data_IF_589580763529
#
_entry.id   IF_589580763529
#
_cell.length_a   1.000
_cell.length_b   1.000
_cell.length_c   1.000
_cell.angle_alpha   90.00
_cell.angle_beta   90.00
_cell.angle_gamma   90.00
#
_symmetry.space_group_name_H-M   'P 1'
#
loop_
_entity.id
_entity.type
_entity.pdbx_description
1 polymer ?
#
# COMPACT_ATOMS: atom_id res chain seq x y z
N UNK A 1 10.81 29.19 -23.53
CA UNK A 1 11.88 28.76 -23.14
C UNK A 1 12.38 27.65 -22.57
N UNK A 2 12.08 26.44 -22.95
CA UNK A 2 13.02 25.65 -21.93
C UNK A 2 14.73 25.84 -22.05
N UNK A 3 14.82 25.96 -20.72
CA UNK A 3 16.29 25.88 -20.92
C UNK A 3 17.25 24.85 -19.75
N UNK A 4 18.56 24.56 -19.83
CA UNK A 4 19.29 23.72 -19.23
C UNK A 4 20.10 24.81 -18.78
N UNK A 5 20.58 25.30 -16.92
CA UNK A 5 21.93 25.55 -16.76
C UNK A 5 22.35 24.31 -15.92
N UNK A 6 23.69 24.69 -16.55
CA UNK A 6 24.69 23.28 -16.18
C UNK A 6 25.62 24.32 -15.21
N UNK A 7 25.64 23.87 -13.96
CA UNK A 7 26.83 24.22 -13.13
C UNK A 7 27.70 22.87 -12.56
N UNK A 8 29.43 23.28 -12.30
CA UNK A 8 30.14 21.77 -11.10
C UNK A 8 30.37 22.60 -9.91
N UNK A 9 30.22 23.77 -9.83
CA UNK A 9 30.53 24.18 -7.99
C UNK A 9 29.53 25.14 -7.60
N UNK A 10 29.01 24.10 -6.01
CA UNK A 10 27.99 24.73 -5.54
C UNK A 10 28.87 25.49 -4.55
N UNK A 11 27.54 26.17 -3.56
CA UNK A 11 28.61 26.80 -1.74
C UNK A 11 27.74 27.00 -0.81
N UNK A 12 27.77 27.24 0.19
CA UNK A 12 27.16 28.14 1.54
C UNK A 12 27.57 29.70 2.09
N UNK A 13 26.33 30.17 2.02
CA UNK A 13 26.57 31.59 2.46
C UNK A 13 26.99 32.39 1.76
N UNK A 14 26.84 33.93 1.72
CA UNK A 14 26.84 34.52 0.91
C UNK A 14 28.18 34.78 -0.10
N UNK A 15 28.71 33.72 0.01
CA UNK A 15 30.26 33.29 -1.14
C UNK A 15 29.72 33.47 -2.77
N UNK A 16 30.76 33.54 -3.33
CA UNK A 16 30.59 33.84 -4.96
C UNK A 16 30.08 32.24 -4.88
N UNK A 17 28.89 32.34 -5.58
CA UNK A 17 28.90 30.50 -6.48
C UNK A 17 28.31 30.74 -8.16
N UNK A 18 28.55 29.50 -8.49
CA UNK A 18 28.37 29.68 -10.07
C UNK A 18 27.11 30.12 -10.61
N UNK A 19 25.92 30.32 -9.70
CA UNK A 19 24.54 30.79 -9.47
C UNK A 19 24.60 32.51 -9.17
N UNK A 20 25.66 32.70 -8.97
CA UNK A 20 26.09 34.58 -8.52
C UNK A 20 25.69 34.45 -6.90
N UNK A 21 25.52 35.72 -6.52
CA UNK A 21 24.92 36.24 -5.22
C UNK A 21 23.88 36.18 -4.50
N UNK A 22 22.82 36.25 -5.63
CA UNK A 22 21.31 36.08 -4.83
C UNK A 22 20.92 35.00 -4.40
N UNK A 23 19.94 35.11 -3.56
CA UNK A 23 19.79 34.26 -2.50
C UNK A 23 18.75 32.90 -3.19
N UNK A 24 18.31 33.23 -4.21
CA UNK A 24 17.05 32.64 -4.99
C UNK A 24 17.80 32.51 -6.38
N UNK A 25 17.19 31.35 -6.51
CA UNK A 25 17.31 30.69 -8.13
C UNK A 25 16.06 30.09 -8.71
N UNK A 26 15.37 30.81 -9.77
CA UNK A 26 14.19 30.81 -10.88
C UNK A 26 14.22 29.49 -11.23
N UNK A 27 13.48 28.41 -11.61
CA UNK A 27 13.44 27.39 -12.43
C UNK A 27 12.27 27.70 -13.64
N UNK A 28 12.32 27.92 -14.48
CA UNK A 28 11.14 28.03 -15.47
C UNK A 28 10.51 29.83 -15.29
N UNK A 29 9.74 29.84 -15.91
CA UNK A 29 9.02 31.29 -15.83
C UNK A 29 7.09 31.12 -15.89
N UNK A 30 6.91 31.83 -15.09
CA UNK A 30 5.39 31.45 -14.72
C UNK A 30 4.60 31.79 -15.72
N UNK A 31 3.57 30.33 -16.20
CA UNK A 31 2.94 29.83 -17.44
C UNK A 31 3.58 29.99 -18.62
N UNK A 32 4.44 29.69 -18.48
CA UNK A 32 5.05 29.98 -19.88
C UNK A 32 6.35 28.64 -20.08
N UNK A 33 7.19 28.40 -18.86
CA UNK A 33 8.18 27.59 -19.47
C UNK A 33 8.59 26.47 -18.50
N UNK A 34 9.43 25.83 -18.45
CA UNK A 34 10.30 24.79 -17.33
C UNK A 34 11.73 25.22 -17.64
N UNK A 35 12.44 24.87 -16.37
CA UNK A 35 13.76 25.06 -15.97
C UNK A 35 14.42 23.50 -15.64
N UNK A 36 15.82 23.64 -16.27
CA UNK A 36 16.61 22.46 -15.89
C UNK A 36 17.74 22.57 -14.81
N UNK A 37 17.91 22.69 -13.99
CA UNK A 37 19.43 23.22 -13.21
C UNK A 37 20.25 21.36 -12.76
N UNK A 38 21.31 21.41 -13.78
CA UNK A 38 22.05 20.02 -13.98
C UNK A 38 23.51 20.53 -13.04
N UNK A 39 23.77 19.85 -12.10
CA UNK A 39 24.62 19.66 -11.54
C UNK A 39 25.54 18.84 -11.18
N UNK A 40 27.04 18.86 -12.42
CA UNK A 40 28.16 17.93 -12.77
C UNK A 40 29.27 18.15 -11.95
N UNK A 41 29.09 18.31 -10.89
CA UNK A 41 30.14 18.86 -9.87
C UNK A 41 30.46 17.38 -8.52
N UNK A 42 31.53 17.89 -7.78
CA UNK A 42 31.61 16.32 -6.58
C UNK A 42 30.51 16.84 -5.34
N UNK A 43 30.92 16.25 -4.52
CA UNK A 43 30.00 16.76 -3.45
C UNK A 43 29.72 18.00 -3.15
N UNK A 44 29.09 18.58 -3.31
CA UNK A 44 28.71 19.70 -2.55
C UNK A 44 26.99 20.07 -1.77
N UNK A 45 26.95 21.37 -1.75
CA UNK A 45 25.96 22.14 -0.84
C UNK A 45 25.54 23.02 -1.48
N UNK A 46 24.24 23.37 -2.27
CA UNK A 46 23.62 24.75 -2.63
C UNK A 46 22.31 25.03 -1.47
N UNK A 47 22.86 26.22 -0.78
CA UNK A 47 21.86 26.65 -0.29
C UNK A 47 20.97 27.83 -0.55
N UNK A 48 20.86 28.32 -1.98
CA UNK A 48 20.17 29.19 -2.44
C UNK A 48 18.60 28.23 -2.58
N UNK A 49 17.85 29.17 -2.53
CA UNK A 49 16.51 28.43 -2.41
C UNK A 49 16.17 28.33 -4.10
N UNK A 50 15.36 27.86 -4.22
CA UNK A 50 14.46 26.90 -5.34
C UNK A 50 13.48 27.34 -6.04
N UNK A 51 13.03 28.42 -6.71
CA UNK A 51 11.64 28.59 -7.05
C UNK A 51 11.26 27.81 -8.32
N UNK A 52 10.57 26.65 -8.62
CA UNK A 52 10.08 26.67 -9.44
C UNK A 52 9.14 27.39 -9.86
N UNK A 53 9.20 27.81 -11.09
CA UNK A 53 8.04 28.27 -11.99
C UNK A 53 7.56 28.01 -13.02
N UNK A 54 5.88 28.14 -13.75
CA UNK A 54 5.83 28.07 -14.57
C UNK A 54 4.61 26.49 -14.66
N UNK A 55 3.66 26.43 -15.53
CA UNK A 55 3.40 24.95 -15.50
C UNK A 55 3.91 23.76 -16.20
N UNK A 56 4.64 23.80 -15.94
CA UNK A 56 5.97 22.85 -17.06
C UNK A 56 6.64 21.64 -15.46
N UNK A 57 7.88 21.26 -16.22
CA UNK A 57 8.27 20.14 -15.71
C UNK A 57 9.69 20.67 -15.13
N UNK A 58 10.06 21.34 -13.97
CA UNK A 58 11.12 22.36 -13.44
C UNK A 58 11.82 20.87 -12.82
N UNK A 59 13.24 20.94 -13.54
CA UNK A 59 13.77 19.85 -13.11
C UNK A 59 15.37 19.89 -12.20
N UNK A 60 15.46 19.54 -11.01
CA UNK A 60 16.71 19.37 -10.72
C UNK A 60 17.61 18.34 -11.10
N UNK A 61 18.86 17.96 -11.52
CA UNK A 61 19.55 16.93 -11.99
C UNK A 61 21.15 16.53 -11.44
N UNK A 62 21.17 16.10 -10.18
CA UNK A 62 22.41 15.51 -10.17
C UNK A 62 23.18 14.69 -11.01
N UNK A 63 23.93 14.82 -11.98
CA UNK A 63 24.60 14.31 -13.05
C UNK A 63 26.22 14.47 -12.49
N UNK A 64 26.29 15.04 -11.49
CA UNK A 64 27.85 15.15 -10.38
C UNK A 64 28.23 13.78 -10.25
N UNK A 65 29.68 13.48 -9.51
CA UNK A 65 30.11 12.59 -9.09
C UNK A 65 30.36 12.48 -7.37
N UNK A 66 29.51 13.00 -6.86
CA UNK A 66 29.08 13.37 -5.68
C UNK A 66 27.78 13.51 -5.23
N UNK A 67 27.58 13.48 -3.89
CA UNK A 67 26.01 14.24 -3.06
C UNK A 67 25.95 15.52 -3.44
N UNK A 68 24.83 15.97 -3.95
CA UNK A 68 24.07 17.55 -3.81
C UNK A 68 23.30 17.14 -2.65
N UNK A 69 23.43 18.47 -1.93
CA UNK A 69 22.91 19.04 -0.85
C UNK A 69 22.18 20.03 -1.00
N UNK A 70 20.89 20.13 -1.51
CA UNK A 70 20.23 21.67 -1.18
C UNK A 70 19.49 22.03 0.20
N UNK A 71 19.96 22.85 0.71
CA UNK A 71 19.80 23.36 1.58
C UNK A 71 18.92 24.52 2.04
N UNK A 72 18.88 25.47 0.95
CA UNK A 72 17.81 26.40 0.57
C UNK A 72 16.13 25.91 0.48
N UNK A 73 15.24 26.45 0.56
CA UNK A 73 13.97 26.03 0.10
C UNK A 73 13.11 25.66 -1.00
N UNK A 74 12.84 25.26 -1.26
CA UNK A 74 12.29 24.64 -2.82
C UNK A 74 10.79 25.23 -2.52
N UNK A 75 10.21 26.15 -3.81
CA UNK A 75 8.95 25.99 -3.90
C UNK A 75 8.59 25.60 -4.99
N UNK A 76 7.33 24.69 -4.87
CA UNK A 76 6.48 24.78 -6.32
C UNK A 76 5.23 24.77 -6.57
N UNK A 77 4.86 26.25 -6.46
CA UNK A 77 3.28 26.47 -6.56
C UNK A 77 2.48 26.34 -7.98
N UNK A 78 1.75 25.27 -8.01
CA UNK A 78 1.41 25.03 -8.93
C UNK A 78 2.19 24.56 -10.32
N UNK A 79 3.30 23.99 -10.33
CA UNK A 79 4.17 23.30 -10.82
C UNK A 79 4.61 22.16 -10.44
N UNK A 80 5.40 21.18 -11.56
CA UNK A 80 6.07 20.20 -11.19
C UNK A 80 7.56 20.21 -10.82
N UNK A 81 8.01 19.80 -9.35
CA UNK A 81 9.61 20.00 -9.17
C UNK A 81 10.03 18.61 -9.14
N UNK A 82 10.92 18.21 -10.23
CA UNK A 82 11.47 17.06 -10.56
C UNK A 82 12.85 16.92 -9.69
N UNK A 83 12.83 16.08 -9.33
CA UNK A 83 14.42 15.58 -8.59
C UNK A 83 15.18 14.48 -8.90
N UNK A 84 15.62 14.61 -9.76
CA UNK A 84 16.71 13.70 -10.44
C UNK A 84 18.28 13.52 -9.72
N UNK A 85 18.09 11.94 -9.06
CA UNK A 85 19.21 11.85 -8.22
C UNK A 85 20.77 11.38 -8.79
N UNK A 86 20.37 11.22 -10.10
CA UNK A 86 21.36 10.57 -10.83
C UNK A 86 22.21 9.39 -9.78
N UNK A 87 23.32 9.36 -10.19
CA UNK A 87 24.10 8.33 -9.93
C UNK A 87 24.77 8.66 -7.96
N UNK A 88 24.74 9.60 -8.48
CA UNK A 88 25.25 9.96 -6.41
C UNK A 88 24.39 10.61 -5.70
N UNK A 89 23.31 10.79 -5.83
CA UNK A 89 21.40 11.41 -5.22
C UNK A 89 21.41 12.54 -4.96
N UNK A 90 20.80 13.19 -4.47
CA UNK A 90 20.04 14.55 -3.60
C UNK A 90 19.70 14.42 -1.96
N UNK A 91 20.26 15.29 -1.25
CA UNK A 91 19.66 14.80 0.12
C UNK A 91 19.39 16.98 0.31
N UNK A 92 17.72 16.84 0.26
CA UNK A 92 17.05 17.90 0.07
C UNK A 92 16.97 18.43 1.97
N UNK A 93 17.61 19.12 2.60
CA UNK A 93 17.46 20.02 3.79
C UNK A 93 16.47 20.88 4.12
N UNK A 94 16.45 21.59 3.18
CA UNK A 94 15.35 22.75 3.39
C UNK A 94 13.77 22.08 3.18
N UNK A 95 13.34 23.10 3.11
CA UNK A 95 11.71 22.44 3.06
C UNK A 95 11.00 22.66 1.74
N UNK A 96 10.25 21.81 1.23
CA UNK A 96 9.35 21.62 0.15
C UNK A 96 8.82 22.34 0.34
N UNK A 97 8.01 23.59 -0.12
CA UNK A 97 6.72 24.07 -0.27
C UNK A 97 6.13 24.51 -0.93
N UNK A 98 4.85 24.62 -1.08
CA UNK A 98 3.69 25.10 -2.67
C UNK A 98 2.19 24.90 -1.81
N UNK A 99 1.28 26.21 -3.13
CA UNK A 99 0.09 25.86 -2.24
C UNK A 99 -1.40 25.47 -2.62
N UNK A 100 -2.44 25.28 -2.11
CA UNK A 100 -3.39 24.25 -2.94
C UNK A 100 -3.84 25.44 -3.99
N UNK A 101 -4.33 25.40 -5.06
CA UNK A 101 -5.19 26.06 -5.92
C UNK A 101 -4.73 25.91 -7.60
N UNK A 102 -3.44 25.26 -7.88
CA UNK A 102 -3.15 25.03 -9.08
C UNK A 102 -2.82 23.28 -9.43
N UNK A 103 -3.60 22.71 -10.44
CA UNK A 103 -3.38 21.61 -10.94
C UNK A 103 -1.67 21.18 -11.22
N UNK A 104 -1.16 20.26 -11.03
CA UNK A 104 0.50 19.77 -11.08
C UNK A 104 1.39 20.22 -10.14
N UNK A 105 0.76 20.41 -8.95
CA UNK A 105 2.02 21.05 -7.76
C UNK A 105 2.21 19.52 -7.63
N UNK A 106 3.39 18.35 -8.16
CA UNK A 106 3.98 17.06 -7.96
C UNK A 106 5.20 17.30 -7.93
N UNK A 107 5.41 16.72 -6.91
CA UNK A 107 6.75 16.18 -6.39
C UNK A 107 6.99 15.20 -7.48
N UNK A 108 8.31 14.83 -8.18
CA UNK A 108 8.42 13.49 -8.63
C UNK A 108 9.95 13.86 -8.29
N UNK A 109 10.65 12.36 -7.93
CA UNK A 109 11.89 11.79 -7.72
C UNK A 109 11.77 10.58 -8.91
N UNK A 110 12.97 10.77 -9.64
CA UNK A 110 13.73 10.15 -10.65
C UNK A 110 15.04 9.30 -10.30
N UNK A 111 15.52 8.56 -11.23
CA UNK A 111 16.82 8.68 -11.21
C UNK A 111 17.74 8.55 -10.03
N UNK A 112 17.88 7.22 -9.53
CA UNK A 112 18.97 7.12 -8.11
C UNK A 112 18.01 7.58 -6.99
N UNK A 113 19.26 8.41 -5.78
CA UNK A 113 18.62 8.22 -4.73
C UNK A 113 18.27 9.86 -4.24
N UNK A 114 17.07 10.06 -3.58
CA UNK A 114 16.70 11.78 -2.98
C UNK A 114 16.45 11.20 -1.83
N UNK A 115 16.86 12.32 -0.91
CA UNK A 115 16.92 12.05 0.60
C UNK A 115 15.90 12.98 0.74
N UNK A 116 15.02 13.56 1.63
CA UNK A 116 14.44 14.44 2.31
C UNK A 116 14.51 14.61 3.70
N UNK A 117 15.46 15.62 3.85
CA UNK A 117 15.68 14.95 5.40
C UNK A 117 14.85 16.45 6.13
N UNK A 118 14.30 17.13 5.67
CA UNK A 118 12.83 18.29 6.64
C UNK A 118 11.66 17.79 6.36
N UNK A 119 10.52 18.03 7.60
CA UNK A 119 9.28 17.70 6.82
C UNK A 119 8.73 18.73 5.96
N UNK A 120 8.37 18.37 4.85
CA UNK A 120 7.90 19.09 3.74
C UNK A 120 6.31 19.55 3.98
N UNK A 121 5.81 20.41 3.59
CA UNK A 121 4.74 21.10 3.40
C UNK A 121 3.49 21.31 2.24
N UNK A 122 4.20 20.72 0.97
CA UNK A 122 4.21 21.21 -0.26
C UNK A 122 2.20 20.38 -0.07
N UNK A 123 1.66 20.81 -1.43
CA UNK A 123 0.53 20.30 -1.86
C UNK A 123 0.82 19.48 -3.07
N UNK A 124 0.01 18.88 -3.06
CA UNK A 124 -0.50 17.58 -4.44
C UNK A 124 0.03 16.49 -4.40
N UNK A 125 0.18 14.98 -5.31
CA UNK A 125 1.02 14.33 -5.34
C UNK A 125 2.27 13.89 -4.85
N UNK A 126 3.19 12.69 -5.04
CA UNK A 126 4.46 12.60 -4.78
C UNK A 126 4.39 11.42 -5.73
N UNK A 127 5.04 11.45 -6.93
CA UNK A 127 5.70 10.23 -7.53
C UNK A 127 7.28 9.62 -7.33
N UNK A 128 7.25 8.40 -7.64
CA UNK A 128 8.41 7.95 -7.90
C UNK A 128 8.48 6.77 -8.73
N UNK A 129 9.27 7.55 -9.88
CA UNK A 129 9.73 6.26 -11.23
C UNK A 129 10.87 6.55 -11.69
N UNK A 130 11.06 5.46 -12.96
CA UNK A 130 12.65 5.86 -13.37
C UNK A 130 13.78 5.00 -12.64
N UNK A 131 13.57 4.32 -11.65
CA UNK A 131 14.49 3.65 -11.21
C UNK A 131 15.05 4.67 -9.94
N UNK A 132 14.03 6.03 -9.68
CA UNK A 132 14.00 6.58 -8.77
C UNK A 132 13.99 6.07 -7.12
N UNK A 133 14.73 6.01 -6.27
CA UNK A 133 14.46 6.05 -4.84
C UNK A 133 14.11 7.21 -3.98
N UNK A 134 12.90 7.33 -3.20
CA UNK A 134 12.47 8.18 -2.23
C UNK A 134 12.83 7.91 -0.68
N UNK A 135 13.63 8.25 -0.14
CA UNK A 135 14.19 8.24 1.33
C UNK A 135 13.71 9.59 2.53
N UNK A 136 12.46 8.23 3.30
CA UNK A 136 12.18 9.67 4.48
C UNK A 136 13.10 9.73 5.28
N UNK A 137 13.80 11.14 4.83
CA UNK A 137 14.94 11.21 6.25
C UNK A 137 14.90 11.97 7.09
N UNK A 138 13.65 12.41 7.14
CA UNK A 138 12.63 13.02 8.06
C UNK A 138 12.12 12.18 9.59
N UNK A 139 12.54 12.02 10.72
CA UNK A 139 11.65 11.36 11.77
C UNK A 139 10.57 11.81 11.90
N UNK A 140 10.15 12.25 12.10
CA UNK A 140 8.35 13.21 11.72
C UNK A 140 7.72 13.00 10.99
N UNK A 141 8.37 12.37 10.16
CA UNK A 141 7.90 11.89 8.28
C UNK A 141 8.23 13.07 7.33
N UNK A 142 8.96 12.81 6.54
CA UNK A 142 9.41 13.98 5.13
C UNK A 142 8.25 14.46 4.33
N UNK A 143 7.19 13.93 4.03
CA UNK A 143 6.46 13.99 3.30
C UNK A 143 5.25 14.64 3.95
N UNK A 144 4.12 15.05 3.36
CA UNK A 144 2.95 16.00 3.55
C UNK A 144 2.10 14.76 4.16
N UNK A 145 1.47 14.84 4.69
CA UNK A 145 0.31 13.98 5.08
C UNK A 145 -1.27 13.52 4.26
N UNK A 146 -1.09 14.79 3.53
CA UNK A 146 -2.06 14.82 2.50
C UNK A 146 -1.59 14.49 0.80
N UNK A 147 -0.76 13.91 1.30
CA UNK A 147 0.50 13.60 -0.12
C UNK A 147 -0.68 11.75 -0.44
N UNK A 148 -0.31 11.64 -2.08
CA UNK A 148 -0.46 11.06 -2.46
C UNK A 148 0.77 10.16 -3.16
N UNK A 149 1.18 8.86 -3.02
CA UNK A 149 2.63 8.12 -3.32
C UNK A 149 2.11 7.12 -4.23
N UNK A 150 2.69 7.86 -5.21
CA UNK A 150 2.67 6.76 -6.36
C UNK A 150 3.83 6.47 -6.97
N UNK A 151 4.10 4.93 -6.88
CA UNK A 151 5.39 4.16 -7.04
C UNK A 151 5.06 3.58 -9.23
N UNK A 152 5.80 4.00 -9.65
CA UNK A 152 6.03 3.71 -11.26
C UNK A 152 5.66 4.70 -12.23
N UNK A 153 5.75 4.29 -13.38
CA UNK A 153 5.23 4.71 -14.40
C UNK A 153 4.37 4.57 -15.13
N UNK A 154 3.04 4.67 -16.10
CA UNK A 154 2.57 4.08 -16.96
C UNK A 154 3.69 3.83 -18.65
N UNK A 155 3.54 5.39 -18.33
CA UNK A 155 4.28 5.70 -19.80
C UNK A 155 5.80 4.76 -20.20
N UNK A 156 6.48 4.97 -19.25
CA UNK A 156 7.72 4.19 -19.46
C UNK A 156 8.01 2.81 -18.93
N UNK A 157 7.12 2.69 -17.77
CA UNK A 157 7.10 1.10 -17.30
C UNK A 157 8.17 1.18 -16.08
N UNK A 158 8.48 2.29 -15.52
CA UNK A 158 9.64 2.17 -14.63
C UNK A 158 9.35 1.86 -13.49
N UNK A 159 10.10 1.64 -12.44
CA UNK A 159 9.79 0.87 -11.03
C UNK A 159 10.46 2.14 -10.12
N UNK A 160 9.41 2.58 -9.02
CA UNK A 160 10.08 3.09 -8.41
C UNK A 160 10.15 2.92 -6.40
N UNK A 161 11.32 3.29 -5.97
CA UNK A 161 11.05 2.96 -4.35
C UNK A 161 10.57 4.06 -3.28
N UNK A 162 10.18 3.61 -2.33
CA UNK A 162 10.12 4.56 -1.26
C UNK A 162 10.38 3.61 0.02
N UNK A 163 11.41 4.37 0.34
CA UNK A 163 12.37 4.02 1.69
C UNK A 163 12.34 4.53 3.23
N UNK A 164 11.83 4.02 3.65
CA UNK A 164 11.42 4.48 4.42
C UNK A 164 12.26 5.26 5.64
N UNK A 165 13.75 4.61 5.59
CA UNK A 165 14.97 4.87 5.99
C UNK A 165 15.18 5.03 7.32
N UNK A 166 14.35 4.23 8.33
CA UNK A 166 14.29 4.00 9.43
C UNK A 166 12.86 4.62 10.56
N UNK A 167 12.40 5.60 9.56
CA UNK A 167 11.52 6.78 10.06
C UNK A 167 10.03 6.73 9.43
N UNK A 168 8.97 7.08 10.70
CA UNK A 168 7.68 6.38 10.37
C UNK A 168 7.21 7.54 9.25
N UNK A 169 6.84 7.09 8.56
CA UNK A 169 5.80 8.11 7.57
C UNK A 169 4.08 7.92 7.43
N UNK A 170 3.49 9.42 7.61
CA UNK A 170 2.04 9.10 7.20
C UNK A 170 1.92 9.96 5.76
N UNK A 171 0.77 8.99 4.95
CA UNK A 171 0.64 9.48 4.02
C UNK A 171 -1.14 9.50 3.15
N UNK A 172 -1.55 10.50 2.50
CA UNK A 172 -2.96 10.42 2.56
C UNK A 172 -3.30 8.71 1.47
N UNK A 173 -2.43 8.42 0.68
CA UNK A 173 -2.53 7.10 0.13
C UNK A 173 -1.58 6.74 -0.70
N UNK A 174 -0.89 5.48 -0.88
CA UNK A 174 -0.15 4.89 -2.08
C UNK A 174 -0.73 4.15 -3.39
N UNK A 175 -0.21 4.02 -4.55
CA UNK A 175 -0.30 4.02 -5.51
C UNK A 175 0.53 3.04 -6.59
N UNK A 176 0.63 2.60 -7.24
CA UNK A 176 1.10 1.79 -8.43
C UNK A 176 0.85 2.87 -9.83
N UNK A 177 1.55 2.73 -10.66
CA UNK A 177 1.19 3.30 -12.07
C UNK A 177 2.04 2.31 -12.89
N UNK A 178 1.57 1.79 -14.09
CA UNK A 178 2.40 1.31 -15.00
C UNK A 178 2.60 -0.45 -14.48
N UNK A 179 3.12 -1.10 -15.36
CA UNK A 179 3.51 -2.13 -15.57
C UNK A 179 4.67 -3.23 -14.39
N UNK A 180 5.43 -2.39 -13.99
CA UNK A 180 6.33 -2.56 -13.00
C UNK A 180 5.89 -3.57 -12.11
N UNK A 181 4.70 -3.74 -11.62
CA UNK A 181 4.04 -4.59 -10.70
C UNK A 181 4.57 -4.40 -9.41
N UNK A 182 5.55 -5.75 -9.24
CA UNK A 182 6.38 -5.85 -7.62
C UNK A 182 7.58 -5.23 -7.85
N UNK A 183 8.12 -4.58 -8.82
CA UNK A 183 9.73 -3.86 -9.15
C UNK A 183 9.28 -2.58 -8.23
N UNK A 184 7.87 -2.02 -8.11
CA UNK A 184 7.48 -0.91 -7.52
C UNK A 184 7.61 -1.39 -5.49
N UNK A 185 8.56 -0.77 -4.88
CA UNK A 185 8.83 -1.08 -3.58
C UNK A 185 8.60 -0.44 -2.45
N UNK A 186 7.91 -0.63 -1.55
CA UNK A 186 7.78 0.33 -0.31
C UNK A 186 8.72 -0.54 0.77
N UNK A 187 9.68 0.00 1.36
CA UNK A 187 10.55 -0.91 2.61
C UNK A 187 11.43 0.07 3.66
N UNK A 188 12.15 -0.40 4.20
CA UNK A 188 12.91 0.48 5.41
C UNK A 188 14.24 -0.28 5.18
N UNK A 189 15.30 1.05 4.94
CA UNK A 189 16.82 0.42 4.79
C UNK A 189 17.57 0.25 5.58
N UNK A 190 17.22 0.38 7.33
CA UNK A 190 18.15 1.02 8.01
C UNK A 190 17.32 0.15 9.18
N UNK A 191 18.40 -0.28 10.34
CA UNK A 191 18.01 -1.45 11.18
C UNK A 191 17.03 -0.06 12.30
N UNK A 192 15.45 -0.55 11.89
CA UNK A 192 15.09 -0.02 13.29
C UNK A 192 13.59 -0.90 12.37
N UNK A 193 12.39 -0.75 13.39
CA UNK A 193 11.68 -0.65 12.50
C UNK A 193 10.62 0.82 12.09
N UNK A 194 10.29 0.92 10.97
CA UNK A 194 9.67 1.73 10.56
C UNK A 194 8.17 1.21 10.09
N UNK A 195 7.30 2.38 10.09
CA UNK A 195 6.10 2.15 10.02
C UNK A 195 5.10 3.21 8.93
N UNK A 196 4.35 2.98 7.83
CA UNK A 196 3.64 3.78 6.91
C UNK A 196 2.94 3.99 7.74
N UNK A 197 1.86 4.94 7.24
CA UNK A 197 0.45 4.99 8.04
C UNK A 197 -0.18 5.16 6.54
N UNK A 198 -1.39 5.20 6.13
CA UNK A 198 -2.11 5.37 5.22
C UNK A 198 -3.68 5.70 5.91
N UNK A 199 -4.29 6.98 5.56
CA UNK A 199 -5.07 7.53 5.92
C UNK A 199 -6.37 7.67 5.18
N UNK A 200 -6.39 7.50 3.46
CA UNK A 200 -7.24 7.51 2.79
C UNK A 200 -7.30 6.24 1.84
N UNK A 201 -6.55 5.41 2.09
CA UNK A 201 -6.12 4.32 1.01
C UNK A 201 -5.70 4.20 -0.02
N UNK A 202 -5.92 3.78 -1.09
CA UNK A 202 -5.18 3.53 -2.52
C UNK A 202 -5.14 1.97 -3.43
N UNK A 203 -4.59 2.12 -4.26
CA UNK A 203 -4.42 1.09 -5.30
C UNK A 203 -3.12 0.31 -5.53
N UNK A 204 -2.27 -0.78 -4.45
CA UNK A 204 -0.96 -0.72 -4.16
C UNK A 204 -0.90 -2.15 -5.01
N UNK A 205 0.15 -2.18 -6.21
CA UNK A 205 0.44 -3.51 -6.84
C UNK A 205 2.05 -3.75 -6.78
N UNK A 206 2.96 -3.34 -5.78
CA UNK A 206 3.97 -2.92 -5.68
C UNK A 206 4.64 -3.74 -4.46
N UNK A 207 5.15 -4.40 -4.08
CA UNK A 207 5.95 -5.19 -2.65
C UNK A 207 5.91 -4.14 -1.91
N UNK A 208 5.51 -4.55 -0.48
CA UNK A 208 6.10 -4.36 0.63
C UNK A 208 7.27 -5.04 1.60
N UNK A 209 7.94 -4.77 1.60
CA UNK A 209 9.30 -5.88 2.24
C UNK A 209 9.94 -5.13 3.35
N UNK A 210 10.95 -5.96 3.50
CA UNK A 210 12.06 -5.37 5.05
C UNK A 210 13.08 -5.36 3.98
N UNK A 211 13.84 -4.31 4.45
CA UNK A 211 15.51 -3.80 3.72
C UNK A 211 16.32 -4.75 4.16
N UNK A 212 16.24 -6.10 4.77
CA UNK A 212 17.09 -6.67 5.25
C UNK A 212 17.01 -7.15 6.72
N UNK A 213 18.09 -7.88 7.23
CA UNK A 213 18.12 -8.08 8.56
C UNK A 213 18.28 -7.02 9.69
N UNK A 214 17.08 -6.91 10.89
CA UNK A 214 16.99 -6.03 11.59
C UNK A 214 16.07 -4.80 10.64
N UNK A 215 15.51 -5.00 9.73
CA UNK A 215 15.38 -3.48 8.72
C UNK A 215 13.75 -3.72 8.82
N UNK A 216 12.89 -3.54 9.71
CA UNK A 216 11.93 -3.94 9.92
C UNK A 216 10.46 -2.22 9.11
N UNK A 217 9.86 -2.95 8.42
CA UNK A 217 8.40 -2.43 7.62
C UNK A 217 7.58 -2.88 8.06
N UNK A 218 6.66 -1.89 8.40
CA UNK A 218 5.19 -2.23 9.22
C UNK A 218 4.16 -1.39 8.53
N UNK A 219 2.86 -1.71 8.55
CA UNK A 219 1.69 -1.05 7.29
C UNK A 219 0.63 -0.89 8.85
N UNK A 220 0.24 0.88 8.92
CA UNK A 220 -1.21 1.03 9.74
C UNK A 220 -1.85 1.88 8.33
N UNK A 221 -2.74 1.47 8.11
CA UNK A 221 -4.24 1.89 7.65
C UNK A 221 -5.54 2.22 8.41
N UNK A 222 -5.41 3.56 8.47
CA UNK A 222 -6.37 4.34 9.84
C UNK A 222 -7.52 5.71 8.91
N UNK A 223 -7.90 4.98 7.79
CA UNK A 223 -8.98 5.31 6.96
C UNK A 223 -9.14 4.78 5.56
N UNK A 224 -10.05 4.96 4.96
CA UNK A 224 -10.53 4.49 3.56
C UNK A 224 -10.20 3.18 3.57
N UNK A 225 -10.19 2.87 1.73
CA UNK A 225 -9.91 1.61 1.03
C UNK A 225 -8.54 1.21 0.47
N UNK A 226 -7.22 0.46 1.40
CA UNK A 226 -6.02 0.08 0.97
C UNK A 226 -6.40 -1.05 0.08
N UNK A 227 -6.02 -1.28 -1.32
CA UNK A 227 -6.41 -2.38 -2.26
C UNK A 227 -4.61 -2.99 -1.95
N UNK A 228 -4.36 -4.10 -1.66
CA UNK A 228 -3.53 -4.87 -1.86
C UNK A 228 -3.14 -5.67 -3.01
N UNK A 229 -2.70 -5.93 -4.84
CA UNK A 229 -2.65 -6.46 -5.60
C UNK A 229 -1.07 -7.22 -5.65
N UNK A 230 -0.35 -7.10 -4.48
CA UNK A 230 0.73 -7.70 -4.34
C UNK A 230 0.66 -9.09 -4.40
N UNK A 231 1.43 -9.96 -4.69
CA UNK A 231 1.75 -11.86 -4.66
C UNK A 231 3.00 -11.60 -3.46
N UNK A 232 3.47 -11.16 -3.52
CA UNK A 232 5.31 -11.03 -3.01
C UNK A 232 5.66 -10.24 -1.85
N UNK A 233 4.67 -10.02 -1.03
CA UNK A 233 5.34 -8.99 -0.06
C UNK A 233 6.16 -9.57 1.14
N UNK A 234 6.58 -9.26 2.07
CA UNK A 234 7.47 -10.13 3.01
C UNK A 234 7.49 -9.20 4.49
N UNK A 235 7.47 -8.34 4.52
CA UNK A 235 7.14 -7.05 5.51
C UNK A 235 6.88 -8.01 6.91
N UNK A 236 7.58 -7.44 8.34
CA UNK A 236 7.19 -8.63 9.45
C UNK A 236 6.53 -7.61 10.26
N UNK A 237 6.73 -6.20 9.67
CA UNK A 237 6.68 -5.26 11.03
C UNK A 237 4.84 -5.32 11.43
N UNK A 238 3.80 -6.23 10.51
CA UNK A 238 2.83 -6.29 11.05
C UNK A 238 2.03 -5.56 9.77
N UNK A 239 0.54 -5.40 10.35
CA UNK A 239 -0.47 -4.62 9.64
C UNK A 239 -1.74 -4.37 10.32
N UNK A 240 -1.75 -2.87 10.57
CA UNK A 240 -2.64 -2.52 11.79
C UNK A 240 -3.73 -1.78 10.94
N UNK A 241 -5.07 -2.30 11.05
CA UNK A 241 -6.57 -2.04 10.41
C UNK A 241 -7.40 -0.91 11.91
N UNK A 242 -7.16 0.19 11.12
CA UNK A 242 -8.02 1.02 12.38
C UNK A 242 -9.71 1.10 11.92
N UNK A 243 -10.26 1.65 13.03
CA UNK A 243 -11.99 1.96 12.89
C UNK A 243 -12.27 2.45 11.53
N UNK A 244 -12.91 1.92 10.82
CA UNK A 244 -13.47 3.16 9.32
C UNK A 244 -12.33 2.96 8.13
N UNK A 245 -11.10 2.12 8.32
CA UNK A 245 -10.20 1.13 7.20
C UNK A 245 -10.78 0.10 6.73
N UNK A 246 -10.62 -0.07 5.14
CA UNK A 246 -10.40 -1.24 4.95
C UNK A 246 -9.26 -1.94 4.47
N UNK A 247 -8.92 -2.63 4.64
CA UNK A 247 -7.25 -3.67 3.93
C UNK A 247 -8.13 -4.48 2.78
N UNK A 248 -8.22 -4.31 1.58
CA UNK A 248 -8.51 -5.49 0.26
C UNK A 248 -7.74 -6.10 -0.25
N UNK A 249 -6.80 -7.37 0.50
CA UNK A 249 -5.99 -8.18 0.33
C UNK A 249 -6.45 -9.40 -0.97
N UNK A 250 -5.64 -8.79 -2.35
CA UNK A 250 -5.95 -9.61 -3.67
C UNK A 250 -5.48 -10.54 -3.69
N UNK A 251 -3.65 -10.49 -3.25
CA UNK A 251 -2.87 -10.98 -3.35
C UNK A 251 -2.38 -11.96 -2.53
N UNK A 252 -1.85 -13.28 -2.68
CA UNK A 252 -1.31 -14.37 -1.75
C UNK A 252 -0.39 -14.21 -0.74
N UNK A 253 0.23 -13.42 -0.95
CA UNK A 253 0.85 -12.89 0.14
C UNK A 253 0.68 -10.75 0.27
N UNK A 254 -0.37 -10.52 -0.11
CA UNK A 254 -0.30 -8.71 0.07
C UNK A 254 0.30 -8.38 1.36
N UNK A 255 -0.37 -9.41 2.71
CA UNK A 255 -0.47 -8.72 3.86
C UNK A 255 1.42 -8.59 4.51
N UNK A 256 2.62 -9.79 3.96
CA UNK A 256 3.69 -9.84 4.42
C UNK A 256 3.30 -11.20 5.59
N UNK A 257 4.30 -11.23 6.10
CA UNK A 257 4.86 -12.30 7.36
C UNK A 257 4.62 -11.44 8.73
N UNK A 258 4.36 -10.44 8.87
CA UNK A 258 3.91 -9.77 9.89
C UNK A 258 2.64 -10.35 10.31
N UNK A 259 2.40 -9.91 12.02
CA UNK A 259 0.97 -10.13 13.06
C UNK A 259 -0.19 -9.02 12.39
N UNK A 260 -1.37 -9.55 12.04
CA UNK A 260 -2.18 -8.36 11.26
C UNK A 260 -3.49 -8.53 12.78
N UNK A 261 -3.64 -6.78 12.91
CA UNK A 261 -4.32 -6.66 13.77
C UNK A 261 -5.60 -5.65 13.39
N UNK A 262 -6.92 -6.27 13.39
CA UNK A 262 -8.03 -5.69 12.62
C UNK A 262 -8.94 -5.44 14.04
N UNK A 263 -8.99 -3.70 14.20
CA UNK A 263 -9.55 -2.69 15.23
C UNK A 263 -11.26 -2.89 14.87
N UNK A 264 -12.04 -2.60 15.98
CA UNK A 264 -13.13 -2.29 16.44
C UNK A 264 -13.89 -1.32 15.07
N UNK A 265 -14.36 -1.74 14.24
CA UNK A 265 -15.37 -0.97 13.33
C UNK A 265 -13.79 -0.95 11.80
N UNK A 266 -12.97 -1.75 12.12
CA UNK A 266 -12.18 -1.61 10.88
C UNK A 266 -12.58 -3.71 9.70
N UNK A 267 -12.42 -2.98 8.68
CA UNK A 267 -12.18 -3.84 7.72
C UNK A 267 -11.12 -4.79 7.13
N UNK A 268 -10.89 -5.96 7.31
CA UNK A 268 -10.34 -6.68 6.37
C UNK A 268 -11.05 -7.83 5.50
N UNK A 269 -10.52 -7.44 4.11
CA UNK A 269 -11.33 -8.44 3.02
C UNK A 269 -10.24 -8.74 2.36
N UNK A 270 -10.49 -10.57 2.07
CA UNK A 270 -9.43 -11.25 1.60
C UNK A 270 -10.14 -11.96 0.35
N UNK A 271 -9.77 -11.68 -0.86
CA UNK A 271 -9.97 -11.74 -2.34
C UNK A 271 -9.30 -12.95 -2.82
N UNK A 272 -8.06 -13.62 -1.95
CA UNK A 272 -7.11 -14.33 -2.92
C UNK A 272 -7.41 -15.56 -2.22
N UNK A 273 -7.61 -16.88 -2.91
CA UNK A 273 -7.68 -17.94 -2.05
C UNK A 273 -6.81 -18.69 -1.15
N UNK A 274 -6.11 -18.08 -0.89
CA UNK A 274 -4.63 -18.23 -0.03
C UNK A 274 -3.48 -17.33 0.43
N UNK A 275 -3.78 -17.21 1.71
CA UNK A 275 -2.91 -15.99 2.49
C UNK A 275 -2.17 -17.15 3.28
N UNK A 276 -0.56 -17.21 1.82
CA UNK A 276 0.41 -17.98 2.39
C UNK A 276 1.10 -16.71 3.32
N UNK A 277 0.86 -17.64 4.51
CA UNK A 277 1.99 -17.20 5.73
C UNK A 277 3.27 -18.54 5.49
N UNK A 278 4.12 -17.69 4.94
CA UNK A 278 5.38 -18.36 5.61
C UNK A 278 6.36 -18.29 6.55
N UNK A 279 5.27 -17.35 7.75
CA UNK A 279 5.92 -17.81 8.91
C UNK A 279 5.07 -17.50 10.22
N UNK A 280 5.33 -17.17 11.33
CA UNK A 280 4.48 -17.06 12.33
C UNK A 280 3.71 -16.24 12.34
N UNK A 281 2.37 -15.91 11.97
CA UNK A 281 1.71 -14.79 11.51
C UNK A 281 0.47 -15.18 12.67
N UNK A 282 0.09 -14.13 13.31
CA UNK A 282 -1.18 -13.95 14.58
C UNK A 282 -1.78 -13.18 13.58
N UNK A 283 -3.62 -13.08 12.87
CA UNK A 283 -4.15 -12.60 12.94
C UNK A 283 -5.54 -12.35 13.74
N UNK A 284 -4.96 -11.09 14.54
CA UNK A 284 -5.95 -10.71 15.78
C UNK A 284 -7.46 -9.36 15.53
N UNK A 285 -8.13 -10.46 15.46
CA UNK A 285 -9.96 -10.05 15.70
C UNK A 285 -10.16 -9.16 16.45
N UNK A 286 -10.33 -8.13 16.60
CA UNK A 286 -10.91 -7.28 18.33
C UNK A 286 -12.52 -7.29 17.48
N UNK A 287 -13.22 -7.28 18.85
CA UNK A 287 -14.38 -7.35 18.77
C UNK A 287 -15.02 -6.06 18.05
N UNK A 288 -16.21 -6.09 17.19
CA UNK A 288 -16.63 -5.08 16.19
C UNK A 288 -16.00 -5.26 15.47
N UNK A 289 -15.07 -5.59 14.56
CA UNK A 289 -13.90 -5.79 13.37
C UNK A 289 -14.87 -6.61 12.23
N UNK A 290 -14.12 -6.18 11.33
CA UNK A 290 -15.18 -6.97 10.10
C UNK A 290 -14.21 -7.85 9.12
N UNK A 291 -14.44 -9.19 9.42
CA UNK A 291 -13.48 -9.89 8.14
C UNK A 291 -14.71 -10.45 6.93
N UNK A 292 -14.33 -9.86 5.82
CA UNK A 292 -14.78 -10.46 4.47
C UNK A 292 -14.68 -11.25 3.69
N UNK A 293 -15.13 -12.64 3.60
CA UNK A 293 -14.31 -13.77 2.88
C UNK A 293 -15.08 -13.69 1.59
N UNK A 294 -14.78 -13.74 0.18
CA UNK A 294 -14.97 -14.22 -0.73
C UNK A 294 -15.37 -15.90 -1.32
N UNK A 295 -16.37 -16.33 -2.00
CA UNK A 295 -16.64 -17.65 -2.24
C UNK A 295 -16.52 -17.26 -4.26
N UNK A 296 -15.34 -17.82 -4.33
CA UNK A 296 -14.79 -17.69 -6.07
C UNK A 296 -16.20 -19.19 -5.92
N UNK A 297 -16.97 -19.17 -6.88
CA UNK A 297 -17.27 -20.55 -7.84
C UNK A 297 -16.65 -21.65 -7.69
N UNK A 298 -17.64 -22.89 -7.89
CA UNK A 298 -17.28 -24.17 -7.99
C UNK A 298 -17.24 -24.90 -9.46
N UNK A 299 -16.55 -25.02 -9.66
CA UNK A 299 -16.06 -26.06 -11.06
C UNK A 299 -15.96 -27.20 -10.91
N UNK A 300 -17.32 -27.97 -10.79
CA UNK A 300 -17.24 -29.35 -10.65
C UNK A 300 -18.95 -29.77 -10.79
N UNK A 301 -19.08 -30.71 -11.97
CA UNK A 301 -20.25 -31.24 -12.04
C UNK A 301 -20.36 -32.91 -11.53
N UNK A 302 -20.91 -32.62 -10.11
CA UNK A 302 -20.71 -34.06 -9.83
C UNK A 302 -22.72 -34.22 -9.73
N UNK A 303 -22.97 -35.37 -10.31
CA UNK A 303 -24.35 -35.47 -10.04
C UNK A 303 -24.72 -37.13 -8.26
N UNK A 304 -25.09 -36.83 -7.90
CA UNK A 304 -25.20 -38.22 -6.95
C UNK A 304 -27.12 -38.03 -6.84
N UNK A 305 -27.10 -39.42 -6.99
CA UNK A 305 -28.61 -39.92 -6.97
C UNK A 305 -28.92 -40.48 -5.50
N UNK A 306 -30.17 -39.66 -4.67
CA UNK A 306 -30.10 -39.74 -3.36
C UNK A 306 -31.36 -41.74 -3.41
N UNK A 307 -31.61 -41.79 -2.50
CA UNK A 307 -32.48 -43.26 -1.99
C UNK A 307 -33.79 -43.00 -2.79
N UNK A 308 -34.08 -42.05 -3.44
CA UNK A 308 -35.27 -41.88 -3.53
C UNK A 308 -35.28 -41.19 -5.18
N UNK A 309 -34.17 -41.77 -5.96
CA UNK A 309 -33.79 -41.65 -7.26
C UNK A 309 -33.66 -40.21 -7.76
N UNK A 310 -33.87 -39.05 -7.42
CA UNK A 310 -33.16 -37.61 -7.25
C UNK A 310 -31.94 -37.27 -7.64
N UNK A 311 -31.75 -37.03 -8.88
CA UNK A 311 -30.29 -35.85 -9.14
C UNK A 311 -30.43 -34.61 -8.05
N UNK A 312 -29.21 -35.04 -6.98
CA UNK A 312 -29.38 -33.98 -6.06
C UNK A 312 -27.89 -33.45 -6.87
N UNK A 313 -27.53 -32.05 -6.83
CA UNK A 313 -26.23 -31.46 -6.78
C UNK A 313 -25.51 -31.75 -5.72
N UNK A 314 -24.54 -32.99 -5.66
CA UNK A 314 -23.96 -33.22 -4.21
C UNK A 314 -22.53 -32.42 -4.49
N UNK A 315 -21.89 -31.20 -3.59
CA UNK A 315 -21.41 -30.43 -3.48
C UNK A 315 -20.18 -31.12 -2.61
N UNK A 316 -20.84 -32.42 -1.54
CA UNK A 316 -19.83 -33.03 -0.42
C UNK A 316 -18.33 -33.94 -1.44
N UNK A 317 -18.78 -34.71 -3.12
CA UNK A 317 -17.68 -35.24 -3.59
C UNK A 317 -16.60 -34.25 -4.44
N UNK A 318 -17.11 -33.21 -4.67
CA UNK A 318 -16.31 -32.07 -5.25
C UNK A 318 -14.81 -31.36 -4.71
N UNK A 319 -13.69 -32.11 -4.90
CA UNK A 319 -12.30 -31.72 -4.70
C UNK A 319 -12.23 -30.08 -5.75
N UNK A 320 -12.88 -28.91 -5.37
CA UNK A 320 -12.79 -27.95 -6.32
C UNK A 320 -13.79 -26.79 -6.05
N UNK A 321 -14.12 -26.73 -4.64
CA UNK A 321 -14.67 -25.31 -4.19
C UNK A 321 -13.19 -24.67 -3.58
N UNK A 322 -13.26 -23.44 -4.18
CA UNK A 322 -12.03 -22.32 -3.98
C UNK A 322 -13.04 -21.32 -3.35
N UNK A 323 -12.64 -21.65 -1.45
CA UNK A 323 -13.13 -20.66 -0.81
C UNK A 323 -12.31 -19.76 -0.57
N UNK A 324 -12.19 -18.44 -0.44
CA UNK A 324 -11.34 -18.02 0.28
C UNK A 324 -11.23 -18.20 1.90
N UNK A 325 -10.14 -19.52 1.89
CA UNK A 325 -9.47 -19.61 3.17
C UNK A 325 -8.97 -18.51 3.60
N UNK A 326 -8.74 -18.26 5.18
CA UNK A 326 -8.10 -17.75 6.48
C UNK A 326 -7.34 -19.21 6.27
N UNK A 327 -6.43 -19.30 4.98
CA UNK A 327 -5.04 -20.46 5.49
C UNK A 327 -4.20 -19.98 6.35
N UNK A 328 -3.83 -20.53 7.82
CA UNK A 328 -3.02 -20.17 8.17
C UNK A 328 -1.79 -21.55 8.32
N UNK A 329 -0.50 -20.91 8.26
CA UNK A 329 0.44 -21.94 8.25
C UNK A 329 0.21 -22.31 9.61
N UNK A 330 1.01 -24.11 10.11
CA UNK A 330 0.98 -24.60 11.29
C UNK A 330 1.54 -24.16 12.21
N UNK A 331 2.05 -22.50 12.50
CA UNK A 331 2.43 -22.28 13.38
C UNK A 331 2.04 -20.78 13.57
N UNK A 332 0.85 -20.25 12.94
CA UNK A 332 -0.08 -18.86 12.57
C UNK A 332 -1.05 -19.17 13.71
N UNK A 333 -1.56 -18.05 14.51
CA UNK A 333 -2.80 -18.08 15.18
C UNK A 333 -3.21 -17.20 14.74
N UNK A 334 -4.97 -17.72 14.76
CA UNK A 334 -6.47 -16.88 15.05
C UNK A 334 -6.03 -16.44 16.46
N UNK A 335 -6.21 -15.15 16.56
CA UNK A 335 -6.33 -14.21 18.04
C UNK A 335 -7.69 -13.63 17.90
N UNK A 336 -8.88 -14.22 18.93
CA UNK A 336 -9.89 -13.87 18.75
C UNK A 336 -10.08 -12.90 20.56
N UNK A 337 -9.16 -12.84 21.25
CA UNK A 337 -8.94 -12.70 23.05
C UNK A 337 -9.95 -11.19 23.09
N UNK A 338 -9.40 -10.46 21.88
CA UNK A 338 -10.79 -9.49 21.66
C UNK A 338 -12.08 -8.95 21.35
N UNK A 339 -12.53 -10.12 21.14
CA UNK A 339 -13.89 -10.87 20.80
C UNK A 339 -15.05 -11.25 22.27
N UNK A 340 -16.06 -10.90 22.17
CA UNK A 340 -16.64 -11.59 23.23
C UNK A 340 -18.53 -11.20 22.39
N UNK A 341 -19.52 -11.68 23.43
CA UNK A 341 -20.69 -11.58 23.31
C UNK A 341 -21.40 -10.32 23.04
N UNK A 342 -21.17 -9.43 23.76
CA UNK A 342 -21.48 -8.27 23.57
C UNK A 342 -20.51 -7.50 22.43
N UNK A 343 -19.72 -7.86 21.95
CA UNK A 343 -18.83 -7.19 21.29
C UNK A 343 -18.31 -8.11 20.08
N UNK A 344 -18.82 -8.67 19.10
CA UNK A 344 -19.01 -9.84 18.36
C UNK A 344 -18.28 -9.00 16.90
N UNK A 345 -17.57 -10.58 16.02
CA UNK A 345 -16.55 -9.99 14.81
C UNK A 345 -17.68 -10.28 13.45
N UNK A 346 -17.76 -9.40 13.04
CA UNK A 346 -18.95 -9.16 11.65
C UNK A 346 -17.92 -10.06 10.74
N UNK A 347 -18.50 -11.66 10.14
CA UNK A 347 -18.17 -12.63 9.51
C UNK A 347 -19.15 -12.32 8.22
N UNK A 348 -18.49 -11.38 7.30
CA UNK A 348 -19.21 -11.07 5.78
C UNK A 348 -18.98 -12.24 4.64
N UNK A 349 -19.67 -12.91 4.47
CA UNK A 349 -19.60 -13.66 3.08
C UNK A 349 -20.24 -13.08 1.79
N UNK A 350 -19.33 -13.37 0.60
CA UNK A 350 -19.35 -12.69 -0.33
C UNK A 350 -19.37 -13.28 -1.54
N UNK A 351 -20.23 -13.41 -2.51
CA UNK A 351 -20.07 -14.35 -3.80
C UNK A 351 -19.56 -13.31 -4.61
N UNK A 352 -18.07 -13.56 -5.43
CA UNK A 352 -17.78 -12.48 -6.42
C UNK A 352 -18.06 -13.52 -7.98
N UNK A 353 -18.64 -12.78 -8.70
CA UNK A 353 -18.34 -13.60 -10.03
C UNK A 353 -17.05 -12.95 -11.00
N UNK A 354 -16.04 -13.12 -10.58
CA UNK A 354 -15.09 -12.51 -11.14
C UNK A 354 -14.93 -13.36 -12.86
N UNK A 355 -15.66 -13.86 -13.42
CA UNK A 355 -15.27 -14.08 -14.92
C UNK A 355 -16.22 -13.97 -15.89
N UNK A 356 -17.66 -13.06 -15.51
CA UNK A 356 -18.60 -12.40 -16.56
C UNK A 356 -19.51 -13.53 -17.49
N UNK A 357 -19.35 -15.05 -16.73
CA UNK A 357 -19.23 -16.07 -17.17
C UNK A 357 -20.68 -17.13 -16.39
N UNK A 358 -21.54 -16.72 -16.26
CA UNK A 358 -22.83 -17.64 -15.39
C UNK A 358 -22.49 -19.03 -15.29
N UNK A 359 -21.43 -19.62 -14.26
CA UNK A 359 -21.43 -20.54 -13.49
C UNK A 359 -21.59 -20.43 -11.92
N UNK A 360 -22.22 -20.45 -11.40
CA UNK A 360 -23.10 -19.69 -10.26
C UNK A 360 -23.17 -20.77 -9.57
N UNK A 361 -23.60 -20.12 -8.00
CA UNK A 361 -24.12 -21.45 -7.13
C UNK A 361 -24.98 -22.11 -7.19
N UNK A 362 -25.12 -23.29 -7.84
CA UNK A 362 -26.85 -23.52 -7.92
C UNK A 362 -27.32 -23.53 -6.32
N UNK A 363 -28.67 -23.33 -6.15
CA UNK A 363 -29.56 -23.83 -4.78
C UNK A 363 -28.70 -25.19 -4.38
N UNK A 364 -28.08 -25.29 -3.19
CA UNK A 364 -27.73 -26.42 -2.92
C UNK A 364 -27.41 -26.14 -1.25
N UNK A 365 -27.54 -27.12 -0.03
CA UNK A 365 -27.34 -26.56 1.07
C UNK A 365 -26.00 -26.77 1.47
N UNK A 366 -25.43 -25.33 2.40
CA UNK A 366 -23.76 -25.57 2.28
C UNK A 366 -23.46 -25.79 4.01
N UNK A 367 -23.36 -27.10 3.64
CA UNK A 367 -23.31 -28.28 4.94
C UNK A 367 -21.96 -27.78 6.12
N UNK A 368 -20.96 -27.32 5.42
CA UNK A 368 -19.71 -26.79 6.07
C UNK A 368 -19.05 -25.18 6.01
N UNK A 369 -19.22 -24.41 6.82
CA UNK A 369 -18.07 -23.30 6.16
C UNK A 369 -16.76 -23.59 7.63
N UNK A 370 -15.53 -23.85 7.13
CA UNK A 370 -14.49 -23.22 7.71
C UNK A 370 -13.75 -21.81 7.89
N UNK A 371 -13.84 -21.46 8.94
CA UNK A 371 -13.27 -20.36 8.90
C UNK A 371 -11.64 -20.04 8.64
N UNK A 372 -11.15 -20.93 9.20
CA UNK A 372 -9.58 -21.16 8.80
C UNK A 372 -9.34 -22.70 9.13
N UNK A 373 -8.21 -23.33 8.28
CA UNK A 373 -7.85 -24.56 8.69
C UNK A 373 -5.72 -23.67 9.39
N UNK A 374 -5.94 -24.18 10.68
CA UNK A 374 -5.01 -23.11 11.71
C UNK A 374 -4.06 -24.82 12.45
N UNK A 375 -2.95 -24.13 12.58
CA UNK A 375 -2.25 -24.46 13.54
C UNK A 375 -2.39 -24.10 15.18
N UNK A 376 -3.17 -23.11 15.67
CA UNK A 376 -3.77 -22.94 16.54
C UNK A 376 -4.54 -21.74 17.02
N UNK A 377 -6.18 -21.85 17.32
CA UNK A 377 -6.68 -21.07 17.84
C UNK A 377 -6.01 -20.62 19.14
N UNK A 378 -6.37 -18.61 19.60
CA UNK A 378 -6.63 -18.15 20.98
C UNK A 378 -8.08 -17.47 21.49
N UNK A 379 -8.10 -17.98 22.35
CA UNK A 379 -9.91 -17.43 22.75
C UNK A 379 -9.75 -17.31 24.56
N UNK A 380 -10.40 -16.91 24.90
CA UNK A 380 -11.39 -17.00 26.59
C UNK A 380 -11.67 -17.85 26.91
N UNK A 381 -12.03 -18.58 26.35
CA UNK A 381 -13.48 -19.94 26.69
C UNK A 381 -14.53 -19.70 26.73
N UNK A 382 -15.85 -20.71 26.26
CA UNK A 382 -16.58 -20.56 26.07
C UNK A 382 -17.68 -21.29 24.84
N UNK A 383 -18.97 -20.79 24.29
CA UNK A 383 -19.22 -20.92 22.99
C UNK A 383 -18.36 -19.86 21.67
N UNK A 384 -17.78 -20.91 21.54
CA UNK A 384 -16.69 -19.62 19.86
C UNK A 384 -17.71 -18.94 18.96
N UNK A 385 -19.31 -19.38 18.98
CA UNK A 385 -20.47 -18.97 17.78
C UNK A 385 -21.05 -17.85 18.30
N UNK A 386 -20.87 -17.49 19.59
CA UNK A 386 -21.18 -16.52 20.27
C UNK A 386 -20.69 -15.26 20.03
N UNK A 387 -19.37 -15.72 19.19
CA UNK A 387 -18.19 -14.15 19.21
C UNK A 387 -18.24 -14.05 17.55
N UNK A 388 -18.88 -14.20 16.83
CA UNK A 388 -19.39 -13.95 15.24
C UNK A 388 -21.11 -13.60 15.11
N UNK A 389 -20.96 -12.37 14.26
CA UNK A 389 -22.29 -12.30 13.66
C UNK A 389 -21.97 -12.63 12.48
N UNK A 390 -22.84 -13.44 11.52
CA UNK A 390 -22.77 -13.99 10.04
C UNK A 390 -23.69 -12.99 9.41
N UNK A 391 -23.02 -12.27 8.60
CA UNK A 391 -24.07 -11.40 7.45
C UNK A 391 -23.44 -11.62 6.20
N UNK A 392 -25.21 -12.74 5.44
CA UNK A 392 -25.28 -13.31 4.52
C UNK A 392 -25.99 -12.47 3.24
N UNK A 393 -25.79 -10.96 3.96
CA UNK A 393 -26.95 -10.14 3.01
C UNK A 393 -26.18 -10.13 1.47
N UNK A 394 -25.01 -9.82 1.47
CA UNK A 394 -24.23 -10.01 0.09
C UNK A 394 -23.96 -11.04 -0.52
N UNK A 395 -24.50 -12.35 -0.05
CA UNK A 395 -24.66 -14.07 -0.19
C UNK A 395 -25.76 -13.86 -1.53
N UNK A 396 -25.25 -14.61 -3.08
CA UNK A 396 -26.15 -14.29 -3.72
C UNK A 396 -25.97 -15.97 -4.56
N UNK A 397 -26.92 -16.30 -5.04
CA UNK A 397 -27.26 -17.66 -5.58
C UNK A 397 -26.42 -17.08 -7.54
N UNK A 398 -26.12 -18.05 -7.74
CA UNK A 398 -25.86 -18.44 -9.37
C UNK A 398 -26.82 -17.33 -10.31
N UNK A 399 -28.38 -17.67 -10.09
CA UNK A 399 -29.24 -16.62 -10.66
C UNK A 399 -29.10 -15.33 -10.34
N UNK A 400 -28.66 -14.57 -9.58
CA UNK A 400 -28.34 -13.56 -8.73
C UNK A 400 -29.52 -13.28 -7.99
N UNK A 401 -30.30 -14.36 -7.41
CA UNK A 401 -31.40 -14.36 -6.36
C UNK A 401 -30.67 -13.98 -5.29
N UNK A 402 -31.16 -13.70 -3.97
CA UNK A 402 -30.66 -13.82 -2.36
C UNK A 402 -30.76 -15.05 -2.15
N UNK A 403 -29.56 -15.29 -1.09
CA UNK A 403 -29.44 -16.45 -0.52
C UNK A 403 -30.73 -16.58 1.04
N UNK A 404 -31.11 -18.06 0.81
CA UNK A 404 -32.00 -18.04 1.89
C UNK A 404 -31.54 -18.60 2.77
N UNK A 405 -31.07 -17.57 3.61
CA UNK A 405 -30.33 -17.95 5.21
C UNK A 405 -31.13 -19.42 6.05
N UNK A 406 -32.42 -19.74 5.67
CA UNK A 406 -32.70 -20.61 6.51
C UNK A 406 -32.56 -22.22 6.21
N UNK A 407 -31.61 -21.99 5.24
CA UNK A 407 -30.82 -23.07 4.35
C UNK A 407 -29.84 -23.30 4.73
N UNK A 408 -29.12 -22.80 5.87
CA UNK A 408 -27.53 -22.51 6.32
C UNK A 408 -28.20 -23.52 7.26
N UNK A 409 -27.16 -24.87 7.95
CA UNK A 409 -27.55 -25.88 9.00
C UNK A 409 -26.27 -25.27 9.78
N UNK A 410 -25.11 -25.36 9.72
CA UNK A 410 -24.29 -24.99 10.75
C UNK A 410 -22.86 -24.29 9.96
N UNK A 411 -22.39 -23.89 11.51
CA UNK A 411 -21.00 -23.42 11.70
C UNK A 411 -20.37 -24.15 11.66
N UNK A 412 -19.18 -24.97 11.83
CA UNK A 412 -18.37 -25.95 12.44
C UNK A 412 -17.02 -25.51 12.17
N UNK A 413 -16.11 -25.12 13.13
CA UNK A 413 -15.04 -25.73 13.38
C UNK A 413 -14.01 -26.58 12.94
N UNK A 414 -12.79 -26.51 12.23
CA UNK A 414 -11.54 -27.80 12.02
C UNK A 414 -10.48 -27.07 12.14
#
# INVERSE_FOLDING_TARGET
>A
ENGTLAINNVGTGNSAQALGKHADVDLGVAGTSSGILEYTGAAGTLDKNINAKGNGNNKIYNNGSGLLTLSGNLTKTGTVLALDGGSNGINVTGVISGNSGSYNSDLVVSGGTVTLSSQNTYVGPTYVYGGGTLRNGNASGALPTNTIVTLGSATDNSAGIFDLYGNNQTVAGINTAGSAGSSNKITNSVTSTAMLTVTNGGNFAGKIENGGSGKVTALAVTGGNLILSNTTSDYTGGTTIASGATVTALGTHALGNGNVTVNSGGTLEMLASTVGTAGNVTYTLNGGSNLVMNFASVSGSGTYSNWYGQNLYDQTANAGISYSTLELGSLSFLDLTGASSSNRINLILESNNLSGNTTNLIRGRLYTFTLATMGALQWNGGDITSLFDLDLSNFRYADGSAFDPNTFYQLSYV
#
